data_IF_941743293329
#
_entry.id   IF_941743293329
#
_cell.length_a   1.000
_cell.length_b   1.000
_cell.length_c   1.000
_cell.angle_alpha   90.00
_cell.angle_beta   90.00
_cell.angle_gamma   90.00
#
_symmetry.space_group_name_H-M   'P 1'
#
loop_
_entity.id
_entity.type
_entity.pdbx_description
1 polymer ?
#
# COMPACT_ATOMS: atom_id res chain seq x y z
N UNK A 1 -2.68 75.90 -37.25
CA UNK A 1 -2.73 75.60 -38.54
C UNK A 1 -1.35 75.44 -38.34
N UNK A 2 -0.53 74.60 -38.59
CA UNK A 2 -1.02 72.73 -39.31
C UNK A 2 -0.54 71.75 -37.97
N UNK A 3 -0.83 70.90 -38.20
CA UNK A 3 -0.85 69.48 -39.30
C UNK A 3 -0.14 68.35 -39.04
N UNK A 4 -1.34 67.13 -37.95
CA UNK A 4 -1.10 65.78 -37.66
C UNK A 4 -0.17 65.26 -38.20
N UNK A 5 1.01 64.26 -37.70
CA UNK A 5 1.80 63.13 -37.71
C UNK A 5 1.48 61.78 -36.85
N UNK A 6 0.57 61.20 -37.65
CA UNK A 6 0.25 59.78 -37.14
C UNK A 6 1.50 58.96 -37.14
N UNK A 7 1.71 58.40 -36.04
CA UNK A 7 2.49 57.64 -35.36
C UNK A 7 2.26 56.34 -35.56
N UNK A 8 2.71 54.92 -36.13
CA UNK A 8 1.89 53.91 -35.64
C UNK A 8 2.67 53.45 -34.49
N UNK A 9 1.98 52.75 -33.63
CA UNK A 9 2.60 52.00 -32.53
C UNK A 9 2.44 50.91 -32.54
N UNK A 10 3.63 50.10 -33.34
CA UNK A 10 3.73 48.30 -33.66
C UNK A 10 3.79 47.87 -32.06
N UNK A 11 2.55 47.56 -31.63
CA UNK A 11 2.32 46.24 -30.07
C UNK A 11 3.42 45.58 -30.59
N UNK A 12 4.50 45.20 -29.98
CA UNK A 12 4.62 43.98 -29.89
C UNK A 12 4.42 43.09 -28.96
N UNK A 13 3.89 42.35 -29.42
CA UNK A 13 3.08 41.33 -28.13
C UNK A 13 4.00 39.78 -27.67
N UNK A 14 4.56 40.29 -26.38
CA UNK A 14 4.95 39.62 -25.45
C UNK A 14 3.99 38.14 -24.91
N UNK A 15 4.22 37.17 -25.99
CA UNK A 15 3.34 36.28 -25.33
C UNK A 15 4.73 35.49 -24.66
N UNK A 16 4.10 35.82 -23.37
CA UNK A 16 5.26 35.34 -21.94
C UNK A 16 4.38 33.87 -22.12
N UNK A 17 4.98 32.97 -22.73
CA UNK A 17 4.56 31.66 -22.40
C UNK A 17 4.54 31.32 -20.96
N UNK A 18 3.51 31.56 -19.83
CA UNK A 18 3.30 30.94 -18.73
C UNK A 18 2.86 29.72 -18.75
N UNK A 19 3.76 28.80 -19.12
CA UNK A 19 3.65 27.41 -18.92
C UNK A 19 4.17 26.89 -17.25
N UNK A 20 2.40 27.17 -16.62
CA UNK A 20 2.12 26.51 -15.69
C UNK A 20 2.46 25.18 -15.57
N UNK A 21 2.95 24.41 -15.24
CA UNK A 21 3.43 22.95 -15.08
C UNK A 21 2.56 23.31 -13.41
N UNK A 22 1.07 22.86 -13.87
CA UNK A 22 0.36 22.39 -12.88
C UNK A 22 1.20 20.89 -12.58
N UNK A 23 1.70 20.83 -11.71
CA UNK A 23 2.76 19.91 -10.84
C UNK A 23 1.33 19.28 -10.08
N UNK A 24 0.77 17.89 -10.56
CA UNK A 24 -0.13 17.24 -10.17
C UNK A 24 0.77 17.49 -8.61
N UNK A 25 0.26 17.57 -7.57
CA UNK A 25 0.53 16.78 -6.28
C UNK A 25 0.06 15.78 -5.85
N UNK A 26 0.96 15.14 -5.93
CA UNK A 26 0.38 13.63 -5.32
C UNK A 26 0.17 13.34 -4.56
N UNK A 27 -1.22 12.83 -3.83
CA UNK A 27 -2.18 12.72 -3.10
C UNK A 27 -1.21 11.74 -2.41
N UNK A 28 -1.66 11.90 -0.67
CA UNK A 28 -1.41 10.99 0.43
C UNK A 28 -1.88 9.93 0.03
N UNK A 29 -1.03 8.88 0.40
CA UNK A 29 -1.24 7.57 0.48
C UNK A 29 -1.63 7.36 1.90
N UNK A 30 -3.07 6.39 2.13
CA UNK A 30 -3.16 5.81 3.91
C UNK A 30 -2.94 4.77 3.26
N UNK A 31 -2.03 3.66 3.85
CA UNK A 31 -2.24 2.28 3.40
C UNK A 31 -3.20 1.40 4.11
N UNK A 32 -3.33 1.47 4.93
CA UNK A 32 -4.16 1.15 5.93
C UNK A 32 -4.77 2.34 7.18
N UNK A 33 -6.22 1.80 7.57
CA UNK A 33 -7.44 2.81 8.62
C UNK A 33 -8.30 2.31 8.72
N UNK A 34 -8.74 2.20 10.03
CA UNK A 34 -10.33 1.96 10.68
C UNK A 34 -10.91 3.28 10.20
N UNK A 35 -10.31 4.52 10.08
CA UNK A 35 -11.28 5.46 9.67
C UNK A 35 -10.91 5.92 8.50
N UNK A 36 -11.48 5.64 7.53
CA UNK A 36 -11.62 5.87 6.31
C UNK A 36 -11.96 7.31 6.07
N UNK A 37 -11.70 8.17 5.33
CA UNK A 37 -11.88 10.17 5.34
C UNK A 37 -12.38 10.56 4.09
N UNK A 38 -11.93 9.40 2.74
CA UNK A 38 -12.15 9.76 1.68
C UNK A 38 -11.61 10.96 0.89
N UNK A 39 -10.18 11.36 1.40
CA UNK A 39 -9.36 12.87 1.48
C UNK A 39 -7.97 12.20 1.15
N UNK A 40 -8.12 11.35 0.56
CA UNK A 40 -6.60 10.47 0.14
C UNK A 40 -7.12 9.45 -0.46
N UNK A 41 -5.60 8.74 -0.97
CA UNK A 41 -6.03 7.29 -1.85
C UNK A 41 -5.98 6.19 -0.07
N UNK A 42 -7.20 5.83 -0.12
CA UNK A 42 -7.72 4.69 0.84
C UNK A 42 -7.51 3.04 0.48
N UNK A 43 -6.51 2.30 1.37
CA UNK A 43 -6.72 1.07 0.67
C UNK A 43 -8.02 0.01 0.52
N UNK A 44 -8.62 -0.05 0.11
CA UNK A 44 -9.91 -0.71 0.50
C UNK A 44 -8.98 -2.53 0.59
N UNK A 45 -9.63 -3.08 2.14
CA UNK A 45 -9.16 -4.34 2.43
C UNK A 45 -10.42 -5.33 2.71
N UNK A 46 -10.32 -6.64 2.66
CA UNK A 46 -11.20 -7.77 3.18
C UNK A 46 -10.24 -8.81 3.59
N UNK A 47 -10.62 -8.99 4.93
CA UNK A 47 -9.92 -9.92 5.65
C UNK A 47 -10.78 -9.96 7.04
N UNK A 48 -10.03 -11.30 7.50
CA UNK A 48 -10.52 -11.89 9.08
C UNK A 48 -9.10 -11.42 10.11
N UNK A 49 -9.35 -10.34 10.85
CA UNK A 49 -7.90 -10.55 11.90
C UNK A 49 -7.85 -11.53 12.65
N UNK A 50 -6.08 -11.74 13.31
CA UNK A 50 -5.86 -12.51 13.82
C UNK A 50 -6.73 -12.64 15.25
N UNK A 51 -7.26 -11.81 15.69
CA UNK A 51 -7.84 -11.93 17.29
C UNK A 51 -9.18 -12.64 17.12
N UNK A 52 -9.96 -13.05 15.83
CA UNK A 52 -11.28 -13.10 15.12
C UNK A 52 -10.99 -14.76 15.19
N UNK A 53 -9.44 -15.05 14.95
CA UNK A 53 -9.37 -16.92 14.60
C UNK A 53 -9.82 -17.70 14.97
N UNK A 54 -10.10 -17.64 16.14
CA UNK A 54 -10.96 -18.68 17.45
C UNK A 54 -12.11 -19.02 16.84
N UNK A 55 -13.31 -17.72 16.83
CA UNK A 55 -14.93 -17.25 16.35
C UNK A 55 -14.79 -17.51 15.23
N UNK A 56 -13.83 -17.39 13.94
CA UNK A 56 -14.60 -17.74 12.55
C UNK A 56 -13.79 -18.88 12.02
N UNK A 57 -12.88 -19.62 12.42
CA UNK A 57 -11.89 -20.96 11.54
C UNK A 57 -13.08 -21.77 11.43
N UNK A 58 -13.92 -22.00 12.27
CA UNK A 58 -15.00 -23.03 12.05
C UNK A 58 -15.61 -22.91 10.79
N UNK A 59 -16.39 -21.53 10.60
CA UNK A 59 -17.18 -20.97 9.25
C UNK A 59 -16.00 -20.94 8.09
N UNK A 60 -14.63 -20.57 8.29
CA UNK A 60 -13.83 -20.37 6.86
C UNK A 60 -13.76 -21.97 6.48
N UNK A 61 -13.31 -22.78 7.36
CA UNK A 61 -13.93 -24.59 6.86
C UNK A 61 -14.79 -24.92 6.12
N UNK A 62 -15.59 -24.75 6.71
CA UNK A 62 -17.15 -24.92 6.27
C UNK A 62 -17.47 -24.45 4.71
N UNK A 63 -16.91 -23.04 4.56
CA UNK A 63 -17.61 -22.44 3.54
C UNK A 63 -16.06 -21.69 2.62
N UNK A 64 -14.92 -21.92 2.70
CA UNK A 64 -14.34 -20.84 2.69
C UNK A 64 -13.70 -19.77 3.00
N UNK A 65 -12.79 -19.39 2.74
CA UNK A 65 -12.57 -18.13 2.61
C UNK A 65 -13.06 -16.98 2.47
N UNK A 66 -13.60 -17.21 0.90
CA UNK A 66 -14.41 -16.31 0.25
C UNK A 66 -15.56 -16.15 0.16
N UNK A 67 -16.24 -17.29 0.11
CA UNK A 67 -17.76 -17.42 1.23
C UNK A 67 -17.75 -16.49 2.16
N UNK A 68 -16.86 -16.69 3.70
CA UNK A 68 -16.93 -15.87 4.76
C UNK A 68 -16.70 -14.52 4.60
N UNK A 69 -16.06 -14.29 3.71
CA UNK A 69 -15.85 -12.26 3.10
C UNK A 69 -16.85 -11.93 2.45
N UNK A 70 -17.39 -12.98 1.44
CA UNK A 70 -18.42 -12.72 0.82
C UNK A 70 -18.48 -11.47 0.07
N UNK A 71 -19.91 -9.99 0.30
CA UNK A 71 -19.41 -9.22 -0.70
C UNK A 71 -18.17 -8.37 -0.59
N UNK A 72 -17.60 -8.24 0.36
CA UNK A 72 -16.49 -7.69 1.06
C UNK A 72 -15.47 -7.86 0.33
N UNK A 73 -14.85 -8.92 -0.36
CA UNK A 73 -14.30 -9.60 -1.28
C UNK A 73 -14.10 -8.79 -2.28
N UNK A 74 -15.52 -8.54 -3.03
CA UNK A 74 -15.93 -8.27 -4.14
C UNK A 74 -15.39 -6.46 -4.31
N UNK A 75 -15.75 -6.44 -3.48
CA UNK A 75 -14.81 -4.46 -3.52
C UNK A 75 -13.43 -4.12 -3.05
N UNK A 76 -12.98 -5.16 -2.88
CA UNK A 76 -11.68 -5.14 -2.25
C UNK A 76 -10.47 -5.14 -3.21
N UNK A 77 -9.58 -4.14 -2.69
CA UNK A 77 -8.33 -4.31 -3.72
C UNK A 77 -6.91 -4.98 -2.92
N UNK A 78 -7.17 -5.70 -1.64
CA UNK A 78 -5.96 -6.54 -1.74
C UNK A 78 -6.98 -7.26 -0.09
N UNK A 79 -6.12 -8.54 0.42
CA UNK A 79 -6.76 -9.13 1.29
C UNK A 79 -6.17 -8.38 2.87
N UNK A 80 -7.16 -8.37 3.91
CA UNK A 80 -6.68 -8.13 4.94
C UNK A 80 -7.53 -7.23 5.71
N UNK A 81 -7.10 -6.92 7.25
CA UNK A 81 -6.45 -7.28 7.75
C UNK A 81 -6.57 -8.28 8.20
N UNK A 82 -4.94 -9.54 8.07
CA UNK A 82 -5.10 -10.66 8.16
C UNK A 82 -3.72 -10.50 8.75
N UNK A 83 -3.19 -11.65 9.89
CA UNK A 83 -1.35 -12.02 10.31
C UNK A 83 -1.69 -12.79 11.24
N UNK A 84 -0.75 -12.23 11.99
CA UNK A 84 -0.62 -13.31 13.70
C UNK A 84 0.13 -12.02 14.67
N UNK A 85 -0.69 -12.29 15.95
CA UNK A 85 -0.65 -11.51 17.27
C UNK A 85 -0.61 -12.67 17.87
N UNK A 86 0.98 -12.83 18.74
CA UNK A 86 1.52 -13.63 19.90
C UNK A 86 1.88 -13.02 20.73
N UNK A 87 0.90 -12.15 21.27
CA UNK A 87 1.01 -11.05 22.51
C UNK A 87 -0.47 -10.92 22.89
N UNK A 88 -1.75 -11.51 22.01
CA UNK A 88 -2.91 -11.88 22.52
C UNK A 88 -3.31 -12.94 23.27
N UNK A 89 -4.21 -13.28 23.65
CA UNK A 89 -5.13 -14.82 24.23
C UNK A 89 -5.73 -15.54 22.92
N UNK A 90 -5.59 -14.70 21.86
CA UNK A 90 -5.97 -15.84 20.42
C UNK A 90 -5.21 -17.08 20.31
N UNK A 91 -5.51 -18.60 20.48
CA UNK A 91 -4.93 -19.79 19.95
C UNK A 91 -4.40 -19.31 18.58
N UNK A 92 -2.82 -19.70 18.82
CA UNK A 92 -1.70 -19.50 17.67
C UNK A 92 -1.93 -20.27 16.33
N UNK A 93 -2.63 -21.81 16.73
CA UNK A 93 -2.63 -22.64 15.71
C UNK A 93 -3.52 -22.14 14.62
N UNK A 94 -4.57 -21.46 15.42
CA UNK A 94 -5.93 -21.16 14.79
C UNK A 94 -5.48 -20.12 13.85
N UNK A 95 -4.85 -18.68 14.43
CA UNK A 95 -4.39 -17.37 13.91
C UNK A 95 -3.29 -18.20 12.54
N UNK A 96 -2.67 -19.23 12.65
CA UNK A 96 -1.71 -19.64 11.50
C UNK A 96 -2.51 -20.22 10.51
N UNK A 97 -3.44 -21.17 10.92
CA UNK A 97 -4.35 -21.37 9.88
C UNK A 97 -5.49 -21.07 9.00
N UNK A 98 -5.82 -19.76 9.49
CA UNK A 98 -6.47 -18.38 9.09
C UNK A 98 -5.77 -17.40 8.38
N UNK A 99 -4.34 -17.28 8.72
CA UNK A 99 -3.45 -17.02 7.98
C UNK A 99 -2.74 -17.89 6.89
N UNK A 100 -2.72 -18.85 6.32
CA UNK A 100 -2.89 -19.65 5.61
C UNK A 100 -3.89 -19.68 4.46
N UNK A 101 -5.17 -19.64 4.78
CA UNK A 101 -6.42 -19.58 4.35
C UNK A 101 -6.21 -18.10 3.50
N UNK A 102 -6.08 -17.02 3.94
CA UNK A 102 -5.82 -15.71 3.14
C UNK A 102 -4.65 -16.16 2.51
N UNK A 103 -3.27 -15.91 2.59
CA UNK A 103 -2.40 -16.02 1.72
C UNK A 103 -2.95 -16.95 0.73
N UNK A 104 -3.30 -17.63 0.61
CA UNK A 104 -4.31 -19.21 -0.21
C UNK A 104 -4.76 -18.42 -1.24
N UNK A 105 -6.05 -17.64 -0.84
CA UNK A 105 -7.13 -16.89 -1.55
C UNK A 105 -6.06 -15.59 -2.48
N UNK A 106 -5.23 -15.29 -1.38
CA UNK A 106 -4.30 -14.13 -2.21
C UNK A 106 -4.10 -14.43 -3.49
N UNK A 107 -3.24 -15.42 -3.41
CA UNK A 107 -2.53 -16.14 -4.52
C UNK A 107 -3.39 -16.79 -5.62
N UNK A 108 -4.40 -17.44 -5.85
CA UNK A 108 -5.85 -17.33 -6.15
C UNK A 108 -6.27 -16.26 -6.72
N UNK A 109 -6.58 -15.17 -6.21
CA UNK A 109 -6.92 -13.77 -6.78
C UNK A 109 -6.32 -12.67 -6.96
N UNK A 110 -5.10 -13.23 -7.45
CA UNK A 110 -3.37 -12.10 -7.49
C UNK A 110 -3.80 -10.96 -6.71
N UNK A 111 -4.41 -11.29 -5.30
CA UNK A 111 -4.38 -9.80 -4.72
C UNK A 111 -3.00 -9.89 -3.69
N UNK A 112 -3.13 -8.64 -3.12
CA UNK A 112 -2.16 -8.36 -2.37
C UNK A 112 -2.57 -8.78 -0.75
N UNK A 113 -1.82 -8.78 0.80
CA UNK A 113 -2.08 -8.74 1.91
C UNK A 113 -1.66 -7.24 2.27
N UNK A 114 -2.06 -7.44 3.62
CA UNK A 114 -1.88 -6.53 4.62
C UNK A 114 -1.96 -7.02 5.60
N UNK A 115 -0.74 -6.99 6.47
CA UNK A 115 -0.34 -7.91 7.32
C UNK A 115 -0.51 -7.04 8.71
N UNK A 116 -1.18 -8.02 9.41
CA UNK A 116 -1.10 -7.71 11.03
C UNK A 116 0.28 -8.58 11.35
N UNK A 117 1.24 -8.06 12.50
CA UNK A 117 2.29 -9.03 13.19
C UNK A 117 2.82 -7.97 14.11
N UNK A 118 2.25 -8.84 15.46
CA UNK A 118 2.95 -8.42 16.45
C UNK A 118 3.28 -9.53 17.08
N UNK A 119 4.30 -9.48 17.67
CA UNK A 119 5.57 -10.55 18.05
C UNK A 119 5.88 -11.78 17.66
N UNK A 120 5.71 -11.88 16.44
CA UNK A 120 5.27 -12.99 15.66
C UNK A 120 6.21 -13.35 13.96
N UNK A 121 6.61 -12.06 14.36
CA UNK A 121 7.72 -11.77 13.10
C UNK A 121 8.15 -13.02 11.95
N UNK A 122 9.25 -13.77 12.83
CA UNK A 122 9.80 -15.39 12.57
C UNK A 122 8.49 -16.11 11.99
N UNK A 123 7.37 -16.46 12.70
CA UNK A 123 6.82 -17.39 11.70
C UNK A 123 5.95 -16.86 10.83
N UNK A 124 5.45 -15.21 11.20
CA UNK A 124 4.97 -14.79 9.74
C UNK A 124 5.78 -14.76 8.34
N UNK A 125 7.12 -14.64 8.49
CA UNK A 125 8.14 -15.08 7.42
C UNK A 125 8.07 -16.36 6.81
N UNK A 126 8.24 -17.15 7.83
CA UNK A 126 8.05 -18.49 7.51
C UNK A 126 7.09 -18.82 6.23
N UNK A 127 5.11 -18.46 6.83
CA UNK A 127 4.27 -18.72 6.17
C UNK A 127 4.33 -17.91 4.91
N UNK A 128 4.40 -16.40 5.08
CA UNK A 128 5.24 -15.97 3.68
C UNK A 128 5.95 -16.30 2.50
N UNK A 129 6.60 -17.51 3.43
CA UNK A 129 8.07 -18.37 2.31
C UNK A 129 7.77 -19.63 1.92
N UNK A 130 6.89 -20.23 1.96
CA UNK A 130 6.05 -21.37 2.20
C UNK A 130 4.87 -21.20 1.26
N UNK A 131 3.83 -20.12 1.09
CA UNK A 131 2.95 -19.72 0.73
C UNK A 131 2.92 -18.16 0.03
N UNK A 132 3.99 -17.75 -0.93
CA UNK A 132 4.33 -16.09 -0.88
C UNK A 132 2.84 -15.70 -1.91
N UNK A 133 1.95 -14.66 -1.73
CA UNK A 133 1.55 -13.73 -1.96
C UNK A 133 2.13 -13.06 -3.34
N UNK A 134 1.26 -12.18 -4.03
CA UNK A 134 1.73 -11.70 -4.77
C UNK A 134 2.62 -10.55 -4.40
N UNK A 135 2.15 -10.05 -3.45
CA UNK A 135 2.57 -8.69 -2.62
C UNK A 135 2.22 -8.82 -1.01
N UNK A 136 3.37 -8.22 -0.14
CA UNK A 136 2.83 -8.33 1.14
C UNK A 136 3.32 -6.75 1.66
N UNK A 137 2.55 -6.43 2.58
CA UNK A 137 2.43 -5.02 3.34
C UNK A 137 2.62 -5.47 4.76
N UNK A 138 3.39 -5.44 5.57
CA UNK A 138 3.77 -5.28 6.84
C UNK A 138 3.19 -3.95 7.66
N UNK A 139 1.61 -3.59 7.67
CA UNK A 139 1.05 -2.43 8.28
C UNK A 139 1.91 -2.20 9.82
N UNK A 140 1.52 -1.11 10.22
CA UNK A 140 2.12 -0.63 12.01
C UNK A 140 3.28 -1.53 12.22
N UNK A 141 4.21 -1.39 11.33
CA UNK A 141 5.72 -1.83 11.79
C UNK A 141 6.55 -0.92 12.46
N UNK A 142 6.59 -1.77 13.78
CA UNK A 142 7.25 -1.46 14.95
C UNK A 142 8.41 -2.59 15.27
N UNK A 143 9.08 -3.21 14.30
CA UNK A 143 10.03 -4.34 14.22
C UNK A 143 11.62 -3.22 14.04
N UNK A 144 12.55 -4.45 14.20
CA UNK A 144 14.48 -3.83 14.17
C UNK A 144 14.31 -3.70 12.46
N UNK A 145 15.41 -2.87 12.81
CA UNK A 145 16.22 -2.64 11.12
C UNK A 145 16.44 -3.64 10.44
N UNK A 146 16.81 -4.98 11.42
CA UNK A 146 17.11 -6.21 10.87
C UNK A 146 16.34 -6.81 10.60
N UNK A 147 14.63 -6.87 10.79
CA UNK A 147 13.55 -7.25 10.22
C UNK A 147 13.28 -6.47 9.46
N UNK A 148 13.24 -5.33 9.60
CA UNK A 148 12.77 -4.09 8.03
C UNK A 148 13.67 -4.83 7.37
N UNK A 149 14.78 -4.71 7.19
CA UNK A 149 16.27 -5.24 6.00
C UNK A 149 15.69 -6.66 5.57
N UNK A 150 15.12 -7.75 6.32
CA UNK A 150 14.51 -9.01 5.96
C UNK A 150 13.46 -9.10 5.24
N UNK A 151 12.38 -8.03 5.40
CA UNK A 151 11.11 -8.25 4.97
C UNK A 151 11.19 -7.38 3.69
N UNK A 152 12.17 -6.54 3.49
CA UNK A 152 12.44 -5.78 2.36
C UNK A 152 12.90 -6.75 1.29
N UNK A 153 13.98 -6.86 1.66
CA UNK A 153 14.85 -8.56 1.19
C UNK A 153 14.30 -9.35 0.55
N UNK A 154 13.11 -9.99 0.87
CA UNK A 154 12.21 -10.62 0.44
C UNK A 154 11.45 -10.19 -0.45
N UNK A 155 11.22 -9.07 -0.45
CA UNK A 155 10.37 -7.76 -1.23
C UNK A 155 9.23 -7.63 -1.05
N UNK A 156 9.08 -7.71 0.66
CA UNK A 156 7.76 -7.15 1.18
C UNK A 156 7.86 -5.32 1.05
N UNK A 157 6.48 -5.05 1.48
CA UNK A 157 6.64 -3.89 2.31
C UNK A 157 6.57 -3.30 3.46
N UNK A 158 6.65 -2.02 3.91
CA UNK A 158 6.74 -1.77 5.28
C UNK A 158 5.88 -0.79 5.01
N UNK A 159 5.09 -0.19 5.79
CA UNK A 159 3.90 1.13 6.62
C UNK A 159 4.61 1.28 7.87
N UNK A 160 4.26 2.63 7.91
CA UNK A 160 4.97 3.28 9.23
C UNK A 160 3.80 4.32 9.36
N UNK A 161 3.18 4.13 10.94
CA UNK A 161 2.16 4.78 11.78
C UNK A 161 2.91 5.63 12.34
N UNK A 162 1.82 6.49 13.42
CA UNK A 162 2.32 7.29 14.46
C UNK A 162 3.34 6.49 15.43
N UNK A 163 2.77 5.55 16.03
CA UNK A 163 3.61 4.69 16.97
C UNK A 163 4.88 4.40 16.71
N UNK A 164 5.68 4.80 15.36
CA UNK A 164 6.95 4.47 14.87
C UNK A 164 7.56 5.58 15.96
N UNK A 165 7.13 6.91 15.56
CA UNK A 165 7.49 7.79 16.16
C UNK A 165 8.08 8.21 17.74
N UNK A 166 7.53 7.09 18.35
CA UNK A 166 7.61 7.23 19.82
C UNK A 166 8.59 5.96 20.54
N UNK A 167 9.53 5.37 19.07
CA UNK A 167 10.47 4.21 19.27
C UNK A 167 11.46 4.38 18.54
N UNK A 168 12.90 4.67 19.14
CA UNK A 168 14.06 4.63 18.22
C UNK A 168 14.34 3.35 17.57
N UNK A 169 14.00 2.26 17.78
CA UNK A 169 14.43 0.88 17.14
C UNK A 169 13.35 1.22 15.65
N UNK A 170 12.13 1.03 15.83
CA UNK A 170 11.33 1.87 14.48
C UNK A 170 11.65 3.12 14.13
N UNK A 171 12.02 3.96 14.49
CA UNK A 171 12.58 5.16 13.69
C UNK A 171 14.03 4.71 12.61
N UNK A 172 14.59 3.70 13.54
CA UNK A 172 15.70 3.17 12.64
C UNK A 172 15.26 2.51 11.83
N UNK A 173 13.94 1.02 11.76
CA UNK A 173 14.00 0.65 10.97
C UNK A 173 13.38 1.36 9.82
N UNK A 174 13.08 2.68 9.85
CA UNK A 174 12.09 3.65 8.87
C UNK A 174 12.96 4.27 8.08
N UNK A 175 14.41 4.35 8.76
CA UNK A 175 15.67 5.02 8.04
C UNK A 175 16.28 3.77 6.99
N UNK A 176 16.24 2.51 7.22
CA UNK A 176 16.51 1.68 6.74
C UNK A 176 15.79 1.22 5.69
N UNK A 177 14.70 1.59 5.77
CA UNK A 177 13.02 1.07 4.71
C UNK A 177 13.69 2.30 2.92
N UNK A 178 13.74 1.58 1.96
CA UNK A 178 13.90 2.48 0.77
C UNK A 178 12.59 2.52 0.42
N UNK A 179 12.23 3.94 -0.17
CA UNK A 179 11.54 4.76 -0.51
C UNK A 179 10.41 3.98 -1.63
N UNK A 180 10.75 2.90 -2.23
CA UNK A 180 10.30 2.02 -3.07
C UNK A 180 9.61 0.85 -2.90
N UNK A 181 9.66 0.55 -1.40
CA UNK A 181 9.45 -0.24 -0.10
C UNK A 181 8.21 0.07 0.90
N UNK A 182 8.34 1.21 0.41
CA UNK A 182 7.43 2.16 1.99
C UNK A 182 6.01 2.10 1.76
N UNK A 183 5.01 2.32 3.05
CA UNK A 183 4.39 3.08 2.85
C UNK A 183 3.86 3.75 4.50
N UNK A 184 3.03 4.58 4.30
CA UNK A 184 2.31 4.99 5.64
C UNK A 184 1.07 4.72 6.09
N UNK A 185 0.78 5.17 7.06
CA UNK A 185 -0.99 4.69 7.91
C UNK A 185 -1.08 5.71 9.12
N UNK A 186 -2.95 5.53 9.18
CA UNK A 186 -2.69 5.98 10.34
C UNK A 186 -3.36 4.66 11.17
N UNK A 187 -4.01 3.86 10.57
CA UNK A 187 -4.50 2.54 11.23
C UNK A 187 -5.74 3.22 12.31
N UNK A 188 -5.60 2.93 13.43
CA UNK A 188 -6.70 3.49 14.71
C UNK A 188 -6.38 4.61 15.19
N UNK A 189 -5.08 5.66 14.89
CA UNK A 189 -4.61 6.72 15.17
C UNK A 189 -5.95 7.91 14.96
N UNK A 190 -5.75 9.07 15.55
CA UNK A 190 -6.88 10.00 14.67
C UNK A 190 -5.97 11.11 14.08
N UNK A 191 -4.71 11.09 14.30
CA UNK A 191 -4.15 11.79 13.24
C UNK A 191 -4.51 12.16 11.99
N UNK A 192 -4.25 13.06 11.62
CA UNK A 192 -4.30 13.25 9.72
C UNK A 192 -2.98 12.61 9.64
N UNK A 193 -3.46 11.72 7.96
CA UNK A 193 -2.31 11.24 7.36
C UNK A 193 -1.02 11.85 7.12
N UNK A 194 -1.51 13.26 6.43
CA UNK A 194 -0.27 14.31 6.11
C UNK A 194 0.59 14.53 7.66
N UNK A 195 0.22 14.62 8.92
CA UNK A 195 1.32 14.76 10.10
C UNK A 195 1.87 13.34 10.16
N UNK A 196 1.59 12.21 9.99
CA UNK A 196 2.31 10.79 9.59
C UNK A 196 3.61 11.26 8.64
N UNK A 197 3.62 12.25 7.36
CA UNK A 197 4.46 12.28 6.50
C UNK A 197 5.23 13.18 6.61
N UNK A 198 4.95 14.06 7.60
CA UNK A 198 6.00 15.00 8.29
C UNK A 198 6.69 14.96 8.87
N UNK A 199 6.14 13.53 9.90
CA UNK A 199 6.78 13.38 11.12
C UNK A 199 8.19 12.72 9.98
N UNK A 200 7.55 11.84 9.34
CA UNK A 200 8.39 10.91 8.46
C UNK A 200 9.44 11.08 7.59
N UNK A 201 9.03 12.59 7.08
CA UNK A 201 10.22 13.73 5.87
C UNK A 201 11.06 14.23 7.15
N UNK A 202 10.62 14.03 8.50
CA UNK A 202 11.60 15.18 9.24
C UNK A 202 12.78 14.01 9.77
N UNK A 203 12.53 13.11 9.70
CA UNK A 203 13.32 11.62 10.50
C UNK A 203 14.03 11.28 9.20
N UNK A 204 13.68 11.19 7.84
CA UNK A 204 14.53 10.85 6.50
C UNK A 204 15.30 11.80 6.04
N UNK A 205 15.09 12.80 6.08
CA UNK A 205 15.69 14.25 5.67
C UNK A 205 15.34 14.76 4.24
N UNK A 206 14.41 14.62 4.08
CA UNK A 206 13.56 14.52 2.78
C UNK A 206 12.40 15.51 2.51
N UNK A 207 11.69 16.38 1.30
CA UNK A 207 10.60 16.52 2.14
C UNK A 207 9.29 15.62 1.69
N UNK A 208 8.36 16.10 1.67
CA UNK A 208 6.76 15.44 2.07
C UNK A 208 6.83 14.99 0.69
N UNK A 209 6.79 15.77 -0.22
CA UNK A 209 6.24 15.04 -1.60
C UNK A 209 7.07 14.37 -2.11
N UNK A 210 8.52 14.33 -1.62
CA UNK A 210 9.03 12.77 -2.32
C UNK A 210 8.42 11.69 -1.67
N UNK A 211 8.38 11.62 -0.31
CA UNK A 211 7.17 10.43 0.11
C UNK A 211 6.07 10.43 -0.12
N UNK A 212 5.19 11.20 -0.73
CA UNK A 212 3.83 10.88 -2.04
C UNK A 212 4.26 10.52 -3.07
N UNK A 213 5.05 10.75 -3.57
CA UNK A 213 5.43 10.26 -4.64
C UNK A 213 6.13 8.72 -5.05
N UNK A 214 6.58 8.67 -4.19
CA UNK A 214 7.06 7.29 -3.37
C UNK A 214 5.86 6.23 -3.36
N UNK A 215 5.24 6.33 -2.22
CA UNK A 215 4.39 5.68 -1.45
C UNK A 215 2.99 6.07 -2.97
N UNK A 216 2.58 6.85 -3.69
CA UNK A 216 1.71 6.46 -4.78
C UNK A 216 2.26 5.74 -5.60
N UNK A 217 3.79 5.59 -5.90
CA UNK A 217 4.46 4.99 -7.19
C UNK A 217 4.32 3.44 -6.38
N UNK A 218 4.41 3.16 -5.44
CA UNK A 218 4.39 1.74 -4.92
C UNK A 218 2.65 1.26 -4.80
N UNK A 219 2.13 2.48 -4.73
CA UNK A 219 0.66 2.07 -4.64
C UNK A 219 -0.09 1.60 -6.31
N UNK A 220 0.33 2.23 -6.97
CA UNK A 220 0.26 2.21 -8.45
C UNK A 220 0.69 0.75 -9.09
N UNK A 221 1.95 0.36 -8.74
CA UNK A 221 2.39 -0.90 -9.05
C UNK A 221 1.48 -2.20 -8.15
N UNK A 222 1.15 -1.66 -7.03
CA UNK A 222 0.39 -2.81 -6.48
C UNK A 222 -0.47 -3.16 -7.18
N UNK A 223 -1.86 -1.80 -6.69
CA UNK A 223 -2.83 -1.95 -7.00
C UNK A 223 -3.72 -1.68 -8.45
N UNK A 224 -3.14 -0.93 -9.00
CA UNK A 224 -3.51 -0.45 -10.31
C UNK A 224 -3.35 -1.89 -11.49
N UNK A 225 -4.63 -1.87 -12.27
CA UNK A 225 -4.16 -3.03 -13.25
C UNK A 225 -3.65 -2.66 -14.65
N UNK A 226 -2.15 -3.57 -14.21
CA UNK A 226 -1.36 -2.99 -15.91
C UNK A 226 -2.50 -3.43 -16.97
N UNK A 227 -2.48 -2.23 -17.74
CA UNK A 227 -2.84 -2.42 -18.88
C UNK A 227 -2.52 -3.24 -19.74
N UNK A 228 -3.22 -4.01 -20.25
CA UNK A 228 -2.79 -5.39 -21.02
C UNK A 228 -2.40 -4.74 -22.20
N UNK A 229 -0.89 -4.71 -22.55
CA UNK A 229 -0.72 -4.32 -23.78
C UNK A 229 -1.07 -5.39 -25.05
N UNK A 230 -2.29 -4.98 -25.36
CA UNK A 230 -2.72 -6.02 -26.70
C UNK A 230 -2.21 -6.36 -27.90
N UNK A 231 -0.78 -7.41 -27.72
CA UNK A 231 -0.31 -7.41 -28.91
C UNK A 231 0.38 -9.02 -28.81
N UNK A 232 -0.68 -9.86 -28.25
CA UNK A 232 -0.28 -11.62 -28.45
C UNK A 232 -1.55 -12.25 -28.77
N UNK A 233 -2.71 -12.24 -29.54
CA UNK A 233 -3.98 -12.83 -29.99
C UNK A 233 -4.17 -12.71 -31.81
N UNK A 234 -3.18 -12.07 -32.35
CA UNK A 234 -3.21 -11.92 -33.61
C UNK A 234 -2.22 -13.20 -34.31
N UNK A 235 -1.43 -14.40 -33.72
CA UNK A 235 -0.62 -14.94 -35.26
C UNK A 235 -0.82 -16.40 -34.44
N UNK A 236 -2.39 -16.92 -33.98
CA UNK A 236 -2.35 -18.43 -33.72
C UNK A 236 -3.65 -18.97 -34.65
N UNK A 237 -4.07 -18.03 -35.59
CA UNK A 237 -5.38 -17.91 -36.11
C UNK A 237 -4.77 -18.18 -37.18
N UNK A 238 -3.85 -18.28 -37.75
CA UNK A 238 -3.14 -18.11 -39.06
C UNK A 238 -2.40 -19.77 -39.54
N UNK A 239 -2.17 -20.61 -38.82
CA UNK A 239 -1.78 -21.62 -38.89
C UNK A 239 -2.64 -23.05 -38.81
N UNK A 240 -3.92 -22.77 -39.33
CA UNK A 240 -4.81 -23.89 -39.18
C UNK A 240 -5.70 -23.71 -40.65
N UNK A 241 -4.92 -23.47 -42.23
CA UNK A 241 -6.19 -23.22 -42.94
C UNK A 241 -4.79 -23.60 -44.32
N UNK A 242 -4.36 -24.61 -44.29
CA UNK A 242 -3.95 -25.57 -45.55
C UNK A 242 -3.76 -26.86 -45.07
#
# INVERSE_FOLDING_TARGET
>A
MPTVGAGRDEAVSDVGENSYICRVMADYVNIHTHRPTGRCTELRTAGIHPWEAARELAAVRSEGLAGRLGEALAGAQALGETGLDFACSTDREAQTELLRAHLRLARERGLAVVLHCVRAFEPLMNELKACPPPAAIFHGFIGSPEQARRAVGSGWYLSFGMRTFASPRSLEALRTTPHERLFFETDDDPAEIGSVYAAAAAVLGCRVGELQQATEANYRRLFTPRATTGTEVCDELKKNTR
#
